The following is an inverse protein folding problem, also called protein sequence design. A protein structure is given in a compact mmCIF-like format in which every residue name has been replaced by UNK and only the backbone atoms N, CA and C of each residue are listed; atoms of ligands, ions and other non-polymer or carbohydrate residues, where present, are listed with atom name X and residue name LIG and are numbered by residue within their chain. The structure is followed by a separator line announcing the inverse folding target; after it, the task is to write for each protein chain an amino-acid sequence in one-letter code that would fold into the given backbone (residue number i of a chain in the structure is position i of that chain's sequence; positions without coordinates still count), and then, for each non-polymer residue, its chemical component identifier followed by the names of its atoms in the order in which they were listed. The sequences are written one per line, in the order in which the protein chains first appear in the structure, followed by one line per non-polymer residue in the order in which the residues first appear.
data_IF_530922790729
#
_entry.id   IF_530922790729
#
_cell.length_a   1.000
_cell.length_b   1.000
_cell.length_c   1.000
_cell.angle_alpha   90.00
_cell.angle_beta   90.00
_cell.angle_gamma   90.00
#
_symmetry.space_group_name_H-M   'P 1'
#
loop_
_entity.id
_entity.type
_entity.pdbx_description
1 polymer ?
#
# COMPACT_ATOMS: atom_id res chain seq x y z
N UNK A 1 -6.23 -6.88 -0.81
CA UNK A 1 -5.57 -5.69 -0.30
C UNK A 1 -5.70 -4.98 0.52
N UNK A 2 -5.46 -4.27 1.56
CA UNK A 2 -5.64 -3.28 2.19
C UNK A 2 -4.67 -2.11 2.94
N UNK A 3 -4.99 -1.04 2.35
CA UNK A 3 -3.79 0.34 2.69
C UNK A 3 -4.71 1.01 3.74
N UNK A 4 -3.73 1.38 4.75
CA UNK A 4 -4.14 2.49 6.12
C UNK A 4 -2.42 3.63 5.71
N UNK A 5 -3.69 4.43 5.14
CA UNK A 5 -3.37 6.23 4.79
C UNK A 5 -3.41 6.95 5.88
N UNK A 6 -2.61 7.63 5.35
CA UNK A 6 -1.66 9.03 6.91
C UNK A 6 -1.71 8.19 7.64
N UNK A 7 -0.26 7.49 7.61
CA UNK A 7 0.36 6.48 8.79
C UNK A 7 1.16 7.58 9.48
N UNK A 8 1.32 8.73 8.62
CA UNK A 8 2.17 9.96 8.77
C UNK A 8 1.24 10.73 10.34
N UNK A 9 0.40 10.86 10.32
CA UNK A 9 -0.67 11.54 11.23
C UNK A 9 -0.93 10.99 12.72
N UNK A 10 -0.55 9.12 12.08
CA UNK A 10 -0.96 9.14 13.56
C UNK A 10 0.15 9.12 14.74
N UNK A 11 -0.05 9.92 16.00
CA UNK A 11 1.11 10.76 16.83
C UNK A 11 2.46 9.82 17.12
N UNK A 12 3.72 10.28 17.01
CA UNK A 12 4.62 9.50 17.55
C UNK A 12 4.68 8.43 18.97
N UNK A 13 3.88 9.45 20.10
CA UNK A 13 3.22 8.78 20.68
C UNK A 13 2.86 7.90 20.93
N UNK A 14 1.88 7.80 20.18
CA UNK A 14 0.95 6.83 19.52
C UNK A 14 1.51 5.25 19.08
N UNK A 15 2.47 5.74 17.56
CA UNK A 15 3.20 5.07 17.30
C UNK A 15 4.32 3.97 18.15
N UNK A 16 4.79 4.57 19.21
CA UNK A 16 6.01 4.43 19.67
C UNK A 16 6.09 3.69 21.32
N UNK A 17 4.74 4.09 21.57
CA UNK A 17 4.21 3.71 23.26
C UNK A 17 4.08 2.08 23.16
N UNK A 18 4.68 1.47 24.19
CA UNK A 18 4.05 0.16 24.32
C UNK A 18 2.56 0.25 24.51
N UNK A 19 1.41 -0.06 23.49
CA UNK A 19 0.39 -0.37 24.08
C UNK A 19 -0.79 0.32 22.85
N UNK A 20 -0.23 1.42 21.69
CA UNK A 20 -1.15 2.30 21.32
C UNK A 20 -0.51 1.70 19.52
N UNK A 21 0.23 1.63 18.66
CA UNK A 21 0.24 1.74 17.55
C UNK A 21 0.02 -0.21 17.20
N UNK A 22 0.72 -1.03 17.82
CA UNK A 22 0.11 -2.33 18.18
C UNK A 22 -1.13 -2.53 17.89
N UNK A 23 -2.01 -1.75 19.02
CA UNK A 23 -3.71 -1.69 18.82
C UNK A 23 -4.04 -1.39 17.66
N UNK A 24 -4.14 -0.02 17.40
CA UNK A 24 -4.84 0.39 15.77
C UNK A 24 -4.18 -0.59 14.64
N UNK A 25 -3.28 -0.90 14.47
CA UNK A 25 -2.88 -2.06 13.68
C UNK A 25 -3.54 -3.12 13.77
N UNK A 26 -3.47 -3.72 15.24
CA UNK A 26 -3.90 -5.54 15.70
C UNK A 26 -4.92 -5.22 15.54
N UNK A 27 -5.30 -4.34 15.93
CA UNK A 27 -7.35 -4.14 15.83
C UNK A 27 -7.94 -4.38 14.38
N UNK A 28 -7.10 -3.82 13.79
CA UNK A 28 -7.63 -3.63 12.20
C UNK A 28 -6.95 -5.28 11.63
N UNK A 29 -6.16 -6.00 11.83
CA UNK A 29 -5.78 -6.87 11.56
C UNK A 29 -6.36 -7.39 12.39
N UNK A 30 -7.55 -8.23 13.17
CA UNK A 30 -8.08 -8.88 14.02
C UNK A 30 -9.51 -8.83 13.59
N UNK A 31 -9.94 -7.64 13.16
CA UNK A 31 -11.33 -7.46 12.28
C UNK A 31 -11.23 -8.14 11.13
N UNK A 32 -10.20 -7.58 10.75
CA UNK A 32 -10.17 -8.20 8.98
C UNK A 32 -10.38 -10.01 9.09
N UNK A 33 -9.25 -10.55 10.27
CA UNK A 33 -9.31 -11.96 10.74
C UNK A 33 -10.57 -12.56 10.80
N UNK A 34 -11.22 -11.58 11.75
CA UNK A 34 -12.72 -12.07 12.10
C UNK A 34 -13.65 -12.73 10.52
N UNK A 35 -13.32 -11.19 9.26
CA UNK A 35 -14.56 -11.61 8.25
C UNK A 35 -13.83 -12.18 7.39
N UNK A 36 -12.31 -12.55 7.35
CA UNK A 36 -11.52 -13.63 6.74
C UNK A 36 -10.56 -14.38 7.13
N UNK A 37 -11.35 -15.48 8.16
CA UNK A 37 -10.87 -16.16 8.25
C UNK A 37 -9.11 -17.17 7.54
N UNK A 38 -8.55 -17.70 7.68
CA UNK A 38 -7.54 -17.99 7.18
C UNK A 38 -6.89 -17.44 5.94
N UNK A 39 -7.05 -15.97 6.03
CA UNK A 39 -6.22 -14.99 4.75
C UNK A 39 -5.19 -14.80 5.13
N UNK A 40 -4.30 -14.65 4.77
CA UNK A 40 -2.56 -13.72 5.63
C UNK A 40 -2.67 -12.28 5.46
N UNK A 41 -3.33 -11.74 6.20
CA UNK A 41 -3.05 -10.43 5.45
C UNK A 41 -2.01 -9.47 5.97
N UNK A 42 -1.35 -10.13 7.21
CA UNK A 42 -0.11 -9.43 6.94
C UNK A 42 1.32 -9.59 5.48
N UNK A 43 0.40 -10.24 4.51
CA UNK A 43 1.13 -9.88 3.59
C UNK A 43 0.94 -9.02 2.67
N UNK A 44 -0.74 -8.38 2.42
CA UNK A 44 -1.41 -7.73 1.77
C UNK A 44 -2.14 -6.39 2.23
N UNK A 45 -1.71 -6.25 3.79
CA UNK A 45 -1.50 -4.61 4.35
C UNK A 45 -0.29 -3.92 4.25
N UNK A 46 -1.04 -2.42 4.24
CA UNK A 46 0.21 -1.30 4.00
C UNK A 46 -0.20 -0.63 4.82
N UNK A 47 1.12 0.18 5.74
CA UNK A 47 0.59 1.83 6.31
C UNK A 47 1.40 2.54 5.13
N UNK A 48 0.70 3.15 4.56
CA UNK A 48 1.14 4.61 3.80
C UNK A 48 1.15 5.92 4.53
N UNK A 49 2.06 6.66 3.98
CA UNK A 49 1.72 8.01 3.85
C UNK A 49 1.51 8.32 2.38
N UNK A 50 0.42 9.58 2.00
CA UNK A 50 0.76 9.78 0.74
C UNK A 50 1.14 10.92 0.54
N UNK A 51 1.81 12.30 1.79
CA UNK A 51 1.68 13.04 1.47
C UNK A 51 3.70 12.82 2.09
N UNK A 52 4.53 11.66 2.98
CA UNK A 52 5.77 11.54 2.59
C UNK A 52 5.94 10.90 1.21
N UNK A 53 5.32 10.03 0.49
CA UNK A 53 5.84 9.65 -0.84
C UNK A 53 5.69 10.50 -1.92
N UNK A 54 4.74 11.44 -1.56
CA UNK A 54 4.55 12.10 -2.40
C UNK A 54 5.94 12.98 -2.89
N UNK A 55 6.41 13.68 -1.23
CA UNK A 55 7.50 14.54 -1.20
C UNK A 55 9.08 13.96 -2.19
N UNK A 56 8.94 12.16 -1.39
CA UNK A 56 9.84 11.66 -2.37
C UNK A 56 9.87 11.52 -3.74
N UNK A 57 9.13 11.45 -4.55
CA UNK A 57 8.40 11.18 -5.52
C UNK A 57 9.10 12.75 -6.51
N UNK A 58 8.37 14.20 -5.73
CA UNK A 58 8.83 15.17 -6.01
C UNK A 58 10.26 16.09 -6.30
N UNK A 59 10.27 14.90 -5.08
CA UNK A 59 12.37 15.35 -4.53
C UNK A 59 13.27 14.38 -5.67
N UNK A 60 12.69 13.87 -6.57
CA UNK A 60 13.68 13.13 -7.12
C UNK A 60 13.91 11.59 -6.65
N UNK A 61 13.72 11.92 -5.20
CA UNK A 61 14.64 10.54 -4.30
C UNK A 61 14.00 9.09 -4.91
N UNK A 62 12.72 9.16 -5.88
CA UNK A 62 11.82 8.11 -6.04
C UNK A 62 10.61 7.65 -4.96
N UNK A 63 10.79 6.14 -4.70
CA UNK A 63 9.75 5.74 -3.81
C UNK A 63 10.05 5.35 -2.37
N UNK A 64 9.35 5.96 -1.47
CA UNK A 64 9.45 5.41 -0.06
C UNK A 64 9.99 4.13 0.06
N UNK A 65 10.12 3.38 0.97
CA UNK A 65 10.21 1.87 1.35
C UNK A 65 9.03 1.10 1.74
N UNK A 66 7.87 1.70 1.91
CA UNK A 66 6.35 1.38 2.32
C UNK A 66 5.52 1.62 0.75
N UNK A 67 6.05 2.22 -0.10
CA UNK A 67 5.49 2.34 -1.37
C UNK A 67 6.16 1.48 -2.27
N UNK A 68 7.08 1.09 -1.76
CA UNK A 68 7.74 0.08 -3.03
C UNK A 68 7.21 -1.49 -2.34
N UNK A 69 6.53 -1.43 -1.05
CA UNK A 69 6.24 -2.85 -0.64
C UNK A 69 4.64 -2.68 -1.11
N UNK A 70 3.51 -1.92 -1.21
CA UNK A 70 2.50 -1.93 -1.84
C UNK A 70 2.95 -2.16 -3.30
N UNK A 71 3.45 -1.56 -4.10
CA UNK A 71 3.90 -1.79 -5.60
C UNK A 71 4.35 -3.44 -5.65
N UNK A 72 4.98 -3.44 -5.03
CA UNK A 72 5.39 -5.25 -5.46
C UNK A 72 4.46 -6.13 -4.99
N UNK A 73 3.79 -5.53 -3.57
CA UNK A 73 2.10 -6.64 -3.29
C UNK A 73 1.27 -6.63 -4.53
N UNK A 74 0.91 -5.40 -5.32
CA UNK A 74 -0.09 -5.11 -6.25
C UNK A 74 0.58 -5.90 -7.38
N UNK A 75 1.59 -6.12 -7.75
CA UNK A 75 2.57 -6.76 -9.03
C UNK A 75 2.33 -8.13 -8.78
N UNK A 76 2.23 -8.54 -7.26
CA UNK A 76 2.28 -9.70 -7.23
C UNK A 76 0.96 -10.50 -7.34
N UNK A 77 -0.05 -9.74 -6.61
CA UNK A 77 -1.66 -10.80 -6.96
C UNK A 77 -2.09 -10.38 -8.38
N UNK A 78 -1.49 -9.73 -9.28
CA UNK A 78 -1.50 -9.33 -10.19
C UNK A 78 -1.07 -10.58 -10.73
N UNK A 79 -0.15 -10.48 -11.14
CA UNK A 79 0.89 -11.89 -11.57
C UNK A 79 0.19 -13.06 -11.24
N UNK A 80 -0.45 -13.41 -10.12
CA UNK A 80 -1.24 -14.32 -9.50
C UNK A 80 -2.57 -14.54 -10.46
N UNK A 81 -3.16 -13.23 -10.14
CA UNK A 81 -4.32 -13.43 -11.17
C UNK A 81 -4.30 -13.80 -12.74
N UNK A 82 -2.98 -13.60 -13.26
CA UNK A 82 -2.61 -13.77 -14.73
C UNK A 82 -2.66 -15.46 -14.67
N UNK A 83 -1.49 -15.43 -13.64
CA UNK A 83 -1.06 -17.03 -13.96
C UNK A 83 -1.98 -18.06 -13.80
N UNK A 84 -2.92 -17.51 -13.21
CA UNK A 84 -4.36 -18.65 -13.20
C UNK A 84 -5.33 -18.44 -14.77
N UNK A 85 -5.26 -17.63 -15.66
CA UNK A 85 -5.36 -17.05 -17.10
C UNK A 85 -4.25 -17.07 -18.04
N UNK A 86 -3.51 -17.81 -18.09
CA UNK A 86 -2.59 -18.08 -19.54
C UNK A 86 -2.65 -16.98 -20.32
N UNK A 87 -2.31 -15.64 -20.52
CA UNK A 87 -1.72 -14.91 -21.25
C UNK A 87 -0.33 -13.78 -20.54
N UNK A 88 0.85 -14.19 -20.33
CA UNK A 88 1.45 -13.24 -20.06
C UNK A 88 2.18 -12.27 -20.61
N UNK A 89 2.18 -12.15 -21.91
CA UNK A 89 2.28 -10.86 -22.54
C UNK A 89 0.79 -9.19 -22.03
N UNK A 90 0.18 -9.93 -22.10
CA UNK A 90 -0.56 -8.48 -21.87
C UNK A 90 -1.30 -8.32 -20.43
N UNK A 91 -0.61 -9.04 -19.57
CA UNK A 91 -0.21 -9.29 -18.25
C UNK A 91 0.44 -7.53 -18.07
N UNK A 92 1.88 -8.04 -18.54
CA UNK A 92 2.69 -7.48 -18.34
C UNK A 92 2.30 -6.06 -18.98
N UNK A 93 1.78 -5.82 -20.22
CA UNK A 93 1.01 -4.36 -20.28
C UNK A 93 0.55 -3.41 -19.59
N UNK A 94 -0.76 -4.49 -18.94
CA UNK A 94 -1.79 -3.76 -17.91
C UNK A 94 -0.97 -3.70 -17.05
N UNK A 95 0.37 -4.23 -16.12
CA UNK A 95 0.93 -3.57 -14.98
C UNK A 95 1.66 -2.66 -15.30
N UNK A 96 2.42 -2.23 -16.50
CA UNK A 96 2.51 -0.96 -17.02
C UNK A 96 1.73 0.32 -16.79
N UNK A 97 0.69 -0.06 -17.31
CA UNK A 97 -0.17 1.07 -17.41
C UNK A 97 -0.83 1.26 -16.06
N UNK A 98 -0.78 0.26 -15.01
CA UNK A 98 -1.40 0.16 -13.76
C UNK A 98 -0.42 0.77 -12.67
N UNK A 99 0.84 1.05 -13.18
CA UNK A 99 2.40 1.84 -12.27
C UNK A 99 2.21 2.91 -12.57
N UNK A 100 1.44 3.23 -14.24
CA UNK A 100 1.48 4.89 -14.36
C UNK A 100 0.66 5.34 -13.86
N UNK A 101 -0.48 4.85 -13.74
CA UNK A 101 -2.06 5.16 -13.28
C UNK A 101 -2.12 4.99 -11.82
N UNK A 102 -1.55 4.81 -10.66
CA UNK A 102 -1.74 4.42 -9.45
C UNK A 102 -0.69 5.36 -9.32
N UNK A 103 0.51 5.88 -9.95
CA UNK A 103 1.64 6.88 -9.74
C UNK A 103 0.86 8.28 -9.59
N UNK A 104 0.28 7.97 -10.99
CA UNK A 104 -0.83 9.31 -11.37
C UNK A 104 -1.62 9.96 -10.34
N UNK A 105 -2.53 9.46 -9.92
CA UNK A 105 -3.39 8.97 -8.82
C UNK A 105 -2.90 9.75 -7.30
N UNK A 106 -1.60 8.96 -6.69
CA UNK A 106 -1.13 9.38 -5.98
C UNK A 106 -0.70 10.84 -6.09
N UNK A 107 -0.13 11.24 -7.29
CA UNK A 107 0.53 12.51 -7.60
C UNK A 107 -0.94 13.87 -7.60
N UNK A 108 -1.84 13.40 -7.85
CA UNK A 108 -2.97 13.93 -8.00
C UNK A 108 -3.46 14.21 -6.82
N UNK A 109 -3.93 12.83 -5.75
CA UNK A 109 -4.21 12.66 -4.62
C UNK A 109 -3.02 13.80 -3.47
N UNK A 110 -1.69 13.94 -3.59
CA UNK A 110 -0.51 14.49 -2.94
C UNK A 110 -1.34 16.41 -3.56
N UNK A 111 -1.73 17.00 -4.79
CA UNK A 111 -1.97 18.22 -4.57
C UNK A 111 -3.17 18.18 -4.66
N UNK A 112 -4.15 17.79 -4.23
CA UNK A 112 -5.38 18.26 -3.69
C UNK A 112 -5.53 18.53 -2.42
N UNK A 113 -4.83 18.16 -1.67
CA UNK A 113 -4.71 18.72 -0.36
C UNK A 113 -3.13 19.16 0.41
N UNK A 114 -3.07 20.78 -0.03
CA UNK A 114 -2.42 21.64 0.10
C UNK A 114 -1.41 21.17 2.27
#
# INVERSE_FOLDING_TARGET
MFVCNKWDIVEERERNQPGSEAQVWQDTVDKLKKHLPGFSWDRYMYKMSTTEASRYITSGIGYTERYAALMGGLQKLILSSLTGNANTGRAREKLGWMHVHVTDLYVQSAQAYP
#
